data_IF_416130905294
#
_entry.id   IF_416130905294
#
_cell.length_a   1.000
_cell.length_b   1.000
_cell.length_c   1.000
_cell.angle_alpha   90.00
_cell.angle_beta   90.00
_cell.angle_gamma   90.00
#
_symmetry.space_group_name_H-M   'P 1'
#
loop_
_entity.id
_entity.type
_entity.pdbx_description
1 polymer ?
#
# COMPACT_ATOMS: atom_id res chain seq x y z
N UNK A 1 25.06 -18.97 25.87
CA UNK A 1 24.08 -18.29 26.36
C UNK A 1 23.59 -18.83 27.90
N UNK A 2 23.66 -18.79 28.93
CA UNK A 2 22.43 -19.35 29.70
C UNK A 2 21.57 -17.93 30.34
N UNK A 3 20.10 -17.43 30.45
CA UNK A 3 19.44 -16.58 31.09
C UNK A 3 20.13 -16.58 32.90
N UNK A 4 20.92 -15.36 32.87
CA UNK A 4 21.29 -15.56 34.54
C UNK A 4 20.69 -13.99 35.34
N UNK A 5 19.98 -14.16 36.09
CA UNK A 5 19.06 -13.27 37.07
C UNK A 5 20.20 -12.44 37.36
N UNK A 6 21.50 -12.55 37.87
CA UNK A 6 22.65 -11.48 37.96
C UNK A 6 22.47 -10.18 37.47
N UNK A 7 23.19 -10.94 35.91
CA UNK A 7 23.24 -9.84 35.19
C UNK A 7 22.22 -8.88 34.74
N UNK A 8 20.57 -9.63 34.74
CA UNK A 8 19.11 -8.96 34.36
C UNK A 8 19.19 -7.81 36.11
N UNK A 9 19.08 -8.02 36.88
CA UNK A 9 19.52 -7.21 37.84
C UNK A 9 20.16 -6.57 37.96
N UNK A 10 21.62 -6.41 37.68
CA UNK A 10 22.74 -5.63 37.63
C UNK A 10 22.31 -4.64 36.32
N UNK A 11 21.92 -5.42 35.16
CA UNK A 11 21.52 -4.29 33.91
C UNK A 11 20.17 -3.56 34.31
N UNK A 12 19.53 -3.89 35.22
CA UNK A 12 18.00 -2.80 35.50
C UNK A 12 18.72 -1.83 36.78
N UNK A 13 19.64 -1.88 37.20
CA UNK A 13 19.92 -1.30 38.14
C UNK A 13 21.11 -0.46 37.81
N UNK A 14 21.96 -0.53 36.59
CA UNK A 14 22.52 0.33 36.13
C UNK A 14 21.92 1.32 35.05
N UNK A 15 20.74 0.93 34.05
CA UNK A 15 19.56 1.46 33.35
C UNK A 15 19.33 2.52 34.75
N UNK A 16 18.43 2.72 35.67
CA UNK A 16 18.09 3.56 36.72
C UNK A 16 19.19 4.20 37.19
N UNK A 17 20.63 4.42 37.32
CA UNK A 17 21.66 4.65 38.15
C UNK A 17 21.87 5.68 36.61
N UNK A 18 21.14 5.72 35.37
CA UNK A 18 21.62 6.38 34.16
C UNK A 18 22.52 6.16 33.71
N UNK A 19 22.98 4.82 33.84
CA UNK A 19 23.78 4.60 32.30
C UNK A 19 23.41 4.84 30.59
N UNK A 20 25.08 5.82 30.27
CA UNK A 20 25.00 6.33 28.94
C UNK A 20 24.36 5.33 27.82
N UNK A 21 22.91 6.16 27.42
CA UNK A 21 22.65 5.04 26.13
C UNK A 21 22.43 5.76 25.24
N UNK A 22 23.24 5.90 24.18
CA UNK A 22 23.21 7.02 23.09
C UNK A 22 21.90 6.91 22.18
N UNK A 23 21.42 5.79 21.71
CA UNK A 23 20.50 5.58 20.96
C UNK A 23 18.75 5.72 21.44
N UNK A 24 19.38 6.02 23.07
CA UNK A 24 18.14 5.51 23.86
C UNK A 24 17.10 4.28 23.75
N UNK A 25 17.95 2.95 23.06
CA UNK A 25 16.92 1.70 22.80
C UNK A 25 18.01 0.49 23.41
N UNK A 26 17.72 -0.36 22.99
CA UNK A 26 18.46 -2.15 23.73
C UNK A 26 19.75 -1.70 23.00
N UNK A 27 19.72 -1.40 21.84
CA UNK A 27 21.46 -1.75 20.77
C UNK A 27 22.61 -0.76 21.60
N UNK A 28 21.96 0.72 21.70
CA UNK A 28 22.75 1.62 22.91
C UNK A 28 23.11 1.18 23.96
N UNK A 29 22.17 0.47 24.50
CA UNK A 29 22.22 0.02 26.31
C UNK A 29 23.17 -1.17 26.91
N UNK A 30 22.90 -2.04 25.69
CA UNK A 30 23.66 -3.38 25.58
C UNK A 30 25.26 -3.22 25.72
N UNK A 31 25.60 -2.12 23.94
CA UNK A 31 26.69 -1.51 23.94
C UNK A 31 27.76 -1.03 25.14
N UNK A 32 26.74 -0.04 25.79
CA UNK A 32 27.48 0.58 26.91
C UNK A 32 27.74 -0.37 28.21
N UNK A 33 26.63 -1.50 28.58
CA UNK A 33 27.01 -2.28 29.20
C UNK A 33 28.07 -3.02 29.31
N UNK A 34 28.22 -3.71 27.95
CA UNK A 34 28.98 -4.60 27.19
C UNK A 34 30.39 -4.22 26.54
N UNK A 35 31.33 -3.19 27.14
CA UNK A 35 31.72 -1.99 26.51
C UNK A 35 32.99 -2.72 25.87
N UNK A 36 33.89 -3.59 26.17
CA UNK A 36 34.35 -4.58 25.54
C UNK A 36 33.86 -5.70 24.50
N UNK A 37 32.85 -5.76 24.57
CA UNK A 37 32.44 -6.38 22.80
C UNK A 37 32.56 -6.41 21.90
N UNK A 38 33.50 -5.52 21.40
CA UNK A 38 34.05 -5.40 20.40
C UNK A 38 35.78 -5.70 20.00
N UNK A 39 35.85 -5.62 20.89
CA UNK A 39 37.47 -5.85 21.43
C UNK A 39 37.49 -7.81 21.19
N UNK A 40 36.33 -8.18 21.52
CA UNK A 40 36.09 -9.97 22.19
C UNK A 40 36.49 -10.47 20.17
N UNK A 41 37.67 -11.79 20.57
CA UNK A 41 37.76 -12.83 19.29
C UNK A 41 36.34 -13.09 18.56
N UNK A 42 36.49 -13.44 17.18
CA UNK A 42 35.49 -13.59 16.41
C UNK A 42 35.15 -15.16 16.78
N UNK A 43 33.58 -15.25 16.32
CA UNK A 43 33.50 -16.66 16.87
C UNK A 43 33.85 -17.68 15.67
N UNK A 44 34.32 -18.66 16.13
CA UNK A 44 34.69 -19.57 14.67
C UNK A 44 33.74 -20.92 15.66
N UNK A 45 32.76 -21.37 14.53
CA UNK A 45 32.27 -22.73 14.85
C UNK A 45 33.31 -23.71 15.20
N UNK A 46 33.06 -24.53 16.25
CA UNK A 46 34.35 -25.57 16.41
C UNK A 46 33.60 -27.13 15.83
N UNK A 47 34.43 -27.79 14.74
CA UNK A 47 34.28 -28.70 13.78
C UNK A 47 33.58 -30.01 14.75
N UNK A 48 33.25 -29.95 15.85
CA UNK A 48 33.15 -30.90 16.43
C UNK A 48 31.92 -30.82 17.55
N UNK A 49 31.24 -29.55 17.10
CA UNK A 49 29.84 -29.03 17.71
C UNK A 49 30.10 -28.96 19.15
N UNK A 50 31.30 -28.53 19.26
CA UNK A 50 31.42 -28.46 21.16
C UNK A 50 31.22 -26.84 21.70
N UNK A 51 30.78 -26.47 22.29
CA UNK A 51 30.37 -25.20 23.30
C UNK A 51 32.12 -24.52 23.22
N UNK A 52 31.88 -23.26 22.60
CA UNK A 52 32.94 -22.67 22.88
C UNK A 52 32.39 -21.63 24.73
N UNK A 53 33.58 -21.62 25.57
CA UNK A 53 33.38 -20.77 26.68
C UNK A 53 33.34 -19.49 26.41
N UNK A 54 32.94 -18.44 27.49
CA UNK A 54 33.62 -16.83 27.16
C UNK A 54 32.59 -16.14 26.09
N UNK A 55 32.90 -14.55 25.91
CA UNK A 55 32.20 -14.09 24.76
C UNK A 55 32.67 -14.07 23.73
N UNK A 56 32.04 -13.93 22.43
CA UNK A 56 32.82 -13.43 21.04
C UNK A 56 31.78 -13.06 20.19
N UNK A 57 32.10 -11.89 18.82
CA UNK A 57 32.06 -11.38 18.11
C UNK A 57 30.99 -12.45 17.35
N UNK A 58 29.84 -12.75 17.04
CA UNK A 58 29.60 -13.00 15.86
C UNK A 58 30.00 -12.58 14.30
N UNK A 59 30.22 -13.49 13.62
CA UNK A 59 30.22 -13.01 11.97
C UNK A 59 28.92 -12.72 11.50
N UNK A 60 29.42 -11.71 10.52
CA UNK A 60 27.99 -10.42 9.50
C UNK A 60 26.91 -11.21 9.42
N UNK A 61 27.41 -12.76 8.62
CA UNK A 61 26.24 -13.60 8.31
C UNK A 61 25.31 -14.23 9.51
N UNK A 62 26.03 -13.87 10.71
CA UNK A 62 24.61 -14.21 11.69
C UNK A 62 23.63 -13.18 12.16
N UNK A 63 24.34 -12.20 11.90
CA UNK A 63 22.96 -10.91 11.77
C UNK A 63 23.17 -9.94 11.08
N UNK A 64 22.63 -10.29 9.41
CA UNK A 64 22.83 -9.85 8.29
C UNK A 64 21.42 -8.92 8.25
N UNK A 65 21.89 -7.83 7.51
CA UNK A 65 21.04 -6.62 7.55
C UNK A 65 20.24 -6.38 5.92
N UNK A 66 19.21 -6.72 5.72
CA UNK A 66 18.47 -6.73 4.83
C UNK A 66 18.76 -5.42 3.73
N UNK A 67 19.06 -4.36 4.20
CA UNK A 67 19.69 -3.26 3.67
C UNK A 67 20.72 -3.30 2.90
N UNK A 68 21.48 -4.32 3.12
CA UNK A 68 23.23 -4.43 2.35
C UNK A 68 22.70 -5.23 0.66
N UNK A 69 21.68 -6.07 1.17
CA UNK A 69 20.96 -6.50 -0.32
C UNK A 69 20.13 -5.63 -0.66
N UNK A 70 19.03 -4.65 -0.28
CA UNK A 70 18.32 -3.94 -0.95
C UNK A 70 19.53 -2.68 -1.96
N UNK A 71 20.83 -2.66 -1.28
CA UNK A 71 21.80 -1.53 -1.81
C UNK A 71 21.81 -2.22 -3.40
N UNK A 72 22.69 -3.79 -3.22
CA UNK A 72 23.50 -4.35 -4.12
C UNK A 72 22.16 -5.36 -4.90
N UNK A 73 21.06 -5.23 -4.74
CA UNK A 73 20.07 -6.60 -4.93
C UNK A 73 20.93 -8.00 -4.89
N UNK A 74 22.13 -8.20 -4.40
CA UNK A 74 22.50 -9.26 -4.18
C UNK A 74 22.94 -9.28 -3.02
N UNK A 75 23.06 -10.90 -2.10
CA UNK A 75 24.40 -10.80 -1.23
C UNK A 75 25.84 -10.58 -1.59
N UNK A 76 26.35 -10.19 -0.64
CA UNK A 76 27.98 -9.90 -0.76
C UNK A 76 28.46 -10.33 0.82
N UNK A 77 28.52 -11.44 0.99
CA UNK A 77 28.97 -11.40 2.13
C UNK A 77 30.63 -11.88 2.29
N UNK A 78 31.43 -11.61 2.88
CA UNK A 78 32.90 -11.05 2.71
C UNK A 78 33.55 -12.92 3.04
N UNK A 79 33.38 -13.09 4.37
CA UNK A 79 33.28 -14.18 4.88
C UNK A 79 32.30 -15.24 5.88
N UNK A 80 31.86 -16.53 5.89
CA UNK A 80 31.44 -16.89 6.65
C UNK A 80 29.78 -17.27 5.94
N UNK A 81 28.98 -18.17 6.81
CA UNK A 81 27.49 -18.34 6.23
C UNK A 81 26.70 -16.99 6.94
N UNK A 82 25.75 -16.95 5.78
CA UNK A 82 24.75 -16.15 5.49
C UNK A 82 23.66 -16.89 6.21
N UNK A 83 23.27 -17.05 7.36
CA UNK A 83 23.09 -17.97 8.27
C UNK A 83 21.36 -16.80 8.56
N UNK A 84 21.56 -16.20 9.21
CA UNK A 84 20.35 -15.24 9.37
C UNK A 84 19.87 -13.45 9.23
N UNK A 85 19.00 -13.18 8.26
CA UNK A 85 18.56 -11.93 8.06
C UNK A 85 17.63 -11.45 8.91
N UNK A 86 18.14 -9.74 9.33
CA UNK A 86 17.03 -9.01 10.13
C UNK A 86 16.60 -8.18 9.40
N UNK A 87 15.71 -7.18 9.87
CA UNK A 87 14.83 -6.48 8.94
C UNK A 87 15.00 -5.35 9.56
N UNK A 88 15.74 -4.51 10.01
CA UNK A 88 15.70 -3.24 10.86
C UNK A 88 15.25 -2.38 10.32
N UNK A 89 14.49 -2.06 8.89
CA UNK A 89 13.46 -1.39 8.60
C UNK A 89 12.67 -1.03 9.05
N UNK A 90 11.90 0.70 8.90
CA UNK A 90 10.78 0.77 9.28
C UNK A 90 9.61 -0.43 9.11
N UNK A 91 8.50 -0.02 10.12
CA UNK A 91 7.49 -0.99 10.53
C UNK A 91 6.73 -1.62 8.91
N UNK A 92 6.28 -0.66 8.07
CA UNK A 92 5.77 -0.33 7.46
C UNK A 92 6.40 -1.07 5.84
N UNK A 93 7.49 -1.23 6.71
CA UNK A 93 8.76 -2.09 5.06
C UNK A 93 9.05 -3.37 5.46
N UNK A 94 8.68 -3.76 6.48
CA UNK A 94 8.68 -5.30 7.34
C UNK A 94 8.31 -6.08 6.02
N UNK A 95 9.22 -7.61 6.20
CA UNK A 95 8.84 -8.34 4.77
C UNK A 95 7.35 -9.52 4.64
N UNK A 96 6.54 -9.39 6.00
CA UNK A 96 5.29 -9.86 6.39
C UNK A 96 4.37 -9.19 5.70
N UNK A 97 4.26 -7.88 4.91
CA UNK A 97 3.50 -7.02 4.26
C UNK A 97 2.77 -7.85 3.30
N UNK A 98 1.98 -8.10 2.20
CA UNK A 98 1.61 -8.24 1.08
C UNK A 98 2.06 -7.28 0.22
N UNK A 99 2.06 -5.54 0.50
CA UNK A 99 2.80 -4.86 -0.36
C UNK A 99 4.39 -5.33 -0.63
N UNK A 100 4.65 -5.96 0.57
CA UNK A 100 6.19 -6.02 0.81
C UNK A 100 6.91 -6.39 -0.68
N UNK A 101 6.54 -7.02 -1.49
CA UNK A 101 7.21 -7.36 -2.49
C UNK A 101 6.07 -6.85 -3.95
N UNK A 102 6.29 -6.42 -4.60
CA UNK A 102 8.03 -6.21 -5.61
C UNK A 102 8.69 -5.14 -4.84
N UNK A 103 8.45 -4.30 -3.55
CA UNK A 103 9.03 -3.06 -3.28
C UNK A 103 10.09 -3.08 -2.41
N UNK A 104 10.78 -4.51 -2.10
CA UNK A 104 11.76 -4.95 -1.71
C UNK A 104 11.37 -6.30 -1.77
N UNK A 105 12.34 -6.83 -2.42
CA UNK A 105 12.81 -7.94 -3.12
C UNK A 105 13.06 -9.60 -1.94
N UNK A 106 13.55 -9.10 -0.66
CA UNK A 106 13.45 -10.25 0.36
C UNK A 106 12.17 -10.85 0.87
N UNK A 107 10.96 -9.58 0.40
CA UNK A 107 9.51 -10.22 1.37
C UNK A 107 8.97 -11.49 0.42
N UNK A 108 9.66 -11.90 -0.82
CA UNK A 108 9.31 -13.13 -1.57
C UNK A 108 9.90 -13.96 -0.76
N UNK A 109 10.97 -14.11 -0.16
CA UNK A 109 11.99 -14.78 0.60
C UNK A 109 11.42 -15.38 1.76
N UNK A 110 11.04 -13.77 2.65
CA UNK A 110 10.42 -14.24 3.78
C UNK A 110 9.37 -15.01 4.01
N UNK A 111 8.08 -14.70 2.62
CA UNK A 111 6.57 -15.31 2.21
C UNK A 111 7.34 -16.72 2.08
N UNK A 112 8.02 -17.25 1.25
CA UNK A 112 8.24 -18.70 1.01
C UNK A 112 9.06 -19.37 2.57
N UNK A 113 9.40 -18.82 3.36
CA UNK A 113 9.67 -19.53 4.68
C UNK A 113 8.63 -19.44 5.01
N UNK A 114 7.64 -18.63 5.48
CA UNK A 114 6.60 -18.66 6.10
C UNK A 114 5.42 -19.76 5.45
N UNK A 115 5.23 -19.78 4.06
CA UNK A 115 4.70 -20.82 3.10
C UNK A 115 5.23 -22.56 3.97
N UNK A 116 6.14 -22.68 4.43
CA UNK A 116 6.86 -23.87 4.91
C UNK A 116 6.92 -24.17 5.92
N UNK A 117 6.46 -23.16 6.75
CA UNK A 117 6.25 -23.37 8.37
C UNK A 117 4.91 -22.55 8.82
N UNK A 118 4.42 -21.93 7.99
CA UNK A 118 3.20 -21.67 8.70
C UNK A 118 1.89 -21.48 7.90
N UNK A 119 2.23 -21.69 6.25
CA UNK A 119 1.07 -21.49 5.80
C UNK A 119 0.44 -19.83 5.78
N UNK A 120 -0.27 -20.31 4.95
CA UNK A 120 -1.96 -19.00 5.05
C UNK A 120 -3.77 -19.24 4.71
N UNK A 121 -3.07 -20.50 5.16
CA UNK A 121 -4.66 -21.20 5.80
C UNK A 121 -5.69 -20.07 6.23
N UNK A 122 -5.48 -20.10 7.70
CA UNK A 122 -5.70 -18.78 8.22
C UNK A 122 -6.51 -17.73 8.19
N UNK A 123 -5.92 -17.28 6.83
CA UNK A 123 -5.96 -15.62 6.13
C UNK A 123 -7.27 -16.08 4.91
N UNK A 124 -6.77 -17.24 4.13
CA UNK A 124 -7.92 -17.30 3.06
C UNK A 124 -8.82 -17.15 3.14
N UNK A 125 -10.24 -17.89 3.91
CA UNK A 125 -11.20 -17.33 3.77
C UNK A 125 -11.82 -16.17 3.51
N UNK A 126 -11.12 -15.33 4.59
CA UNK A 126 -11.18 -13.79 3.96
C UNK A 126 -10.82 -13.26 2.74
N UNK A 127 -10.05 -13.69 2.00
CA UNK A 127 -9.51 -13.65 1.19
C UNK A 127 -10.27 -14.13 -0.29
N UNK A 128 -11.21 -14.97 -0.23
CA UNK A 128 -12.05 -15.56 -1.06
C UNK A 128 -13.55 -14.76 -0.71
N UNK A 129 -13.79 -14.20 0.37
CA UNK A 129 -15.01 -13.62 0.78
C UNK A 129 -14.80 -12.13 -0.13
N UNK A 130 -13.51 -11.53 0.27
CA UNK A 130 -13.75 -10.36 -0.23
C UNK A 130 -13.02 -10.24 -1.93
N UNK A 131 -12.72 -11.72 -2.38
CA UNK A 131 -12.55 -11.97 -3.96
C UNK A 131 -14.04 -11.74 -4.66
N UNK A 132 -14.89 -12.86 -3.61
CA UNK A 132 -16.75 -13.22 -4.20
C UNK A 132 -17.14 -11.51 -3.77
N UNK A 133 -16.91 -10.94 -2.80
CA UNK A 133 -17.46 -9.82 -2.96
C UNK A 133 -17.29 -8.43 -3.86
N UNK A 134 -16.11 -8.69 -4.44
CA UNK A 134 -15.95 -7.72 -5.30
C UNK A 134 -15.78 -7.99 -6.38
N UNK A 135 -15.76 -9.03 -6.74
CA UNK A 135 -16.82 -9.60 -8.21
C UNK A 135 -18.19 -9.21 -8.36
N UNK A 136 -18.51 -9.50 -7.26
CA UNK A 136 -20.45 -9.14 -6.84
C UNK A 136 -20.59 -7.52 -7.18
N UNK A 137 -19.88 -7.01 -6.43
CA UNK A 137 -19.89 -5.35 -6.83
C UNK A 137 -19.61 -5.12 -8.03
N UNK A 138 -18.20 -5.67 -8.86
CA UNK A 138 -18.56 -5.04 -10.89
C UNK A 138 -19.26 -5.81 -11.04
N UNK A 139 -20.20 -6.69 -11.47
CA UNK A 139 -21.33 -7.90 -11.48
C UNK A 139 -22.18 -6.54 -11.91
N UNK A 140 -23.31 -6.26 -9.85
CA UNK A 140 -24.02 -5.34 -9.73
C UNK A 140 -23.84 -3.67 -10.65
N UNK A 141 -22.32 -3.44 -10.08
CA UNK A 141 -22.37 -1.89 -11.53
C UNK A 141 -22.52 -1.94 -12.52
N UNK A 142 -22.24 -3.57 -13.38
CA UNK A 142 -22.38 -3.52 -14.48
C UNK A 142 -23.41 -3.60 -14.97
N UNK A 143 -24.73 -4.26 -14.34
CA UNK A 143 -25.71 -4.32 -14.52
C UNK A 143 -26.95 -3.39 -14.09
N UNK A 144 -26.55 -2.59 -13.08
CA UNK A 144 -27.14 -1.22 -12.68
C UNK A 144 -27.46 -0.18 -13.91
N UNK A 145 -27.88 0.15 -14.22
CA UNK A 145 -28.16 1.64 -14.69
C UNK A 145 -27.36 2.71 -14.06
N UNK A 146 -26.92 3.29 -14.56
CA UNK A 146 -26.55 4.80 -14.40
C UNK A 146 -27.19 5.60 -13.44
N UNK A 147 -27.36 6.37 -12.92
CA UNK A 147 -28.08 6.45 -12.23
C UNK A 147 -27.62 8.04 -11.45
N UNK A 148 -27.78 8.91 -12.65
CA UNK A 148 -26.75 10.21 -11.64
C UNK A 148 -28.70 10.56 -10.84
N UNK A 149 -28.35 10.70 -9.49
CA UNK A 149 -29.31 10.36 -8.98
C UNK A 149 -30.63 11.55 -9.25
N UNK A 150 -31.72 11.36 -8.89
CA UNK A 150 -32.80 11.76 -8.60
C UNK A 150 -32.78 12.84 -7.78
N UNK A 151 -31.46 13.31 -7.11
CA UNK A 151 -31.30 14.38 -6.06
C UNK A 151 -31.52 15.59 -6.33
N UNK A 152 -31.42 15.93 -7.66
CA UNK A 152 -31.33 17.50 -8.32
C UNK A 152 -33.17 17.89 -8.21
N UNK A 153 -34.03 17.28 -7.51
CA UNK A 153 -35.33 17.62 -7.46
C UNK A 153 -35.36 18.98 -6.56
N UNK A 154 -35.52 19.97 -7.40
CA UNK A 154 -36.71 21.04 -7.65
C UNK A 154 -36.47 21.85 -5.95
N UNK A 155 -35.23 22.73 -6.58
CA UNK A 155 -34.92 24.18 -5.69
C UNK A 155 -34.18 25.19 -6.72
N UNK A 156 -35.06 26.16 -6.65
CA UNK A 156 -34.44 27.59 -7.82
C UNK A 156 -33.70 28.39 -6.55
N UNK A 157 -32.50 28.61 -7.01
CA UNK A 157 -32.05 30.02 -5.86
C UNK A 157 -30.90 29.83 -5.59
N UNK A 158 -29.62 30.49 -5.90
CA UNK A 158 -28.29 30.77 -5.38
C UNK A 158 -27.10 29.73 -4.88
N UNK A 159 -27.44 28.57 -3.99
CA UNK A 159 -27.41 27.83 -3.68
C UNK A 159 -26.34 26.72 -4.64
N UNK A 160 -26.59 27.14 -6.31
CA UNK A 160 -26.67 25.65 -7.27
C UNK A 160 -25.21 25.72 -7.11
N UNK A 161 -24.29 26.63 -7.25
CA UNK A 161 -22.35 26.29 -7.27
C UNK A 161 -21.95 25.79 -6.36
N UNK A 162 -22.35 26.25 -4.69
CA UNK A 162 -22.44 25.49 -3.86
C UNK A 162 -22.57 23.90 -4.05
N UNK A 163 -23.72 23.74 -4.34
CA UNK A 163 -24.28 22.20 -4.47
C UNK A 163 -23.03 21.30 -5.43
N UNK A 164 -22.89 22.25 -6.66
CA UNK A 164 -22.18 21.61 -7.94
C UNK A 164 -20.84 21.23 -7.02
N UNK A 165 -20.33 22.11 -6.57
CA UNK A 165 -18.96 22.00 -5.71
C UNK A 165 -18.82 21.19 -5.02
N UNK A 166 -19.79 20.88 -4.04
CA UNK A 166 -20.03 19.90 -3.06
C UNK A 166 -20.19 18.19 -3.79
N UNK A 167 -20.78 17.94 -5.17
CA UNK A 167 -21.30 17.15 -6.04
C UNK A 167 -19.63 16.80 -6.30
N UNK A 168 -19.33 17.39 -6.82
CA UNK A 168 -17.53 17.45 -7.28
C UNK A 168 -16.68 16.87 -6.44
N UNK A 169 -16.79 17.72 -5.24
CA UNK A 169 -15.77 17.32 -3.86
C UNK A 169 -16.21 16.01 -3.77
N UNK A 170 -17.65 15.01 -3.47
CA UNK A 170 -17.77 14.18 -2.96
C UNK A 170 -17.51 13.17 -4.32
N UNK A 171 -17.45 13.49 -5.50
CA UNK A 171 -17.32 12.65 -6.66
C UNK A 171 -15.27 12.31 -6.47
N UNK A 172 -14.89 13.27 -6.39
CA UNK A 172 -13.21 13.28 -6.26
C UNK A 172 -12.86 12.23 -5.02
N UNK A 173 -13.51 12.32 -3.98
CA UNK A 173 -13.43 11.34 -2.77
C UNK A 173 -13.97 10.13 -2.88
N UNK A 174 -14.99 9.97 -3.77
CA UNK A 174 -14.95 8.49 -4.21
C UNK A 174 -14.06 7.72 -4.83
N UNK A 175 -13.81 8.41 -5.57
CA UNK A 175 -12.61 8.20 -6.36
C UNK A 175 -11.39 7.46 -5.46
N UNK A 176 -10.88 8.91 -4.71
CA UNK A 176 -9.96 8.40 -3.94
C UNK A 176 -10.14 7.50 -3.19
N UNK A 177 -11.11 7.39 -2.66
CA UNK A 177 -11.63 6.29 -1.82
C UNK A 177 -12.00 4.37 -1.96
N UNK A 178 -11.74 4.94 -3.80
CA UNK A 178 -11.96 3.64 -4.32
C UNK A 178 -10.45 3.07 -4.52
N UNK A 179 -9.12 3.65 -4.19
CA UNK A 179 -8.00 3.72 -4.56
C UNK A 179 -7.29 3.23 -3.02
N UNK A 180 -7.96 3.62 -1.69
CA UNK A 180 -7.52 3.37 -0.50
C UNK A 180 -8.18 2.84 0.11
N UNK A 181 -9.43 2.28 0.15
CA UNK A 181 -9.90 1.43 0.96
C UNK A 181 -9.55 -0.10 1.03
N UNK A 182 -9.22 -0.34 -0.36
CA UNK A 182 -9.37 -1.98 -0.52
C UNK A 182 -7.86 -1.79 0.33
N UNK A 183 -6.76 -1.06 0.21
CA UNK A 183 -5.55 -0.96 0.84
C UNK A 183 -5.48 -1.50 2.36
N UNK A 184 -6.51 -1.36 3.29
CA UNK A 184 -6.87 -1.69 4.43
C UNK A 184 -7.64 -3.00 4.68
N UNK A 185 -8.06 -3.28 3.85
CA UNK A 185 -9.18 -4.49 3.60
C UNK A 185 -8.45 -6.02 3.63
N UNK A 186 -7.76 -5.66 2.49
CA UNK A 186 -6.53 -6.78 2.12
C UNK A 186 -5.83 -6.91 3.74
N UNK A 187 -6.20 -8.50 3.83
CA UNK A 187 -5.43 -9.27 5.13
C UNK A 187 -3.19 -9.27 4.82
N UNK A 188 -3.22 -8.08 6.01
CA UNK A 188 -1.61 -7.44 6.12
C UNK A 188 -0.44 -8.66 5.62
N UNK A 189 -0.90 -9.81 6.33
CA UNK A 189 -0.49 -11.30 6.26
C UNK A 189 -0.06 -12.05 4.79
N UNK A 190 -0.95 -11.81 4.09
CA UNK A 190 -0.90 -12.90 2.96
C UNK A 190 -0.02 -12.49 1.75
N UNK A 191 -0.08 -13.69 1.29
CA UNK A 191 1.27 -13.40 -0.13
C UNK A 191 1.15 -12.35 -0.84
N UNK A 192 2.55 -12.37 -1.48
CA UNK A 192 2.41 -10.51 -2.04
C UNK A 192 1.44 -10.49 -3.16
N UNK A 193 1.51 -11.39 -4.47
CA UNK A 193 0.74 -11.77 -5.42
C UNK A 193 -0.83 -11.76 -5.26
N UNK A 194 -0.82 -12.87 -3.82
CA UNK A 194 -2.21 -12.55 -3.65
C UNK A 194 -2.96 -11.01 -3.14
N UNK A 195 -2.20 -10.45 -2.22
CA UNK A 195 -2.57 -8.65 -1.98
C UNK A 195 -2.97 -8.15 -3.05
N UNK A 196 -1.61 -7.73 -3.74
CA UNK A 196 -1.48 -7.09 -4.91
C UNK A 196 -3.05 -7.69 -6.17
N UNK A 197 -3.06 -8.28 -6.09
CA UNK A 197 -4.15 -9.20 -6.76
C UNK A 197 -5.46 -8.48 -6.43
N UNK A 198 -5.53 -8.52 -4.82
CA UNK A 198 -7.22 -8.48 -4.48
C UNK A 198 -7.39 -7.11 -3.99
N UNK A 199 -6.03 -6.36 -4.03
CA UNK A 199 -5.73 -5.01 -4.02
C UNK A 199 -6.50 -4.13 -4.94
N UNK A 200 -5.80 -4.83 -6.24
CA UNK A 200 -6.04 -4.08 -7.72
C UNK A 200 -7.80 -4.45 -8.41
N UNK A 201 -8.01 -5.71 -7.96
CA UNK A 201 -9.48 -6.25 -7.90
C UNK A 201 -10.50 -5.14 -7.01
N UNK A 202 -10.32 -5.47 -6.08
CA UNK A 202 -11.19 -3.79 -5.06
C UNK A 202 -10.92 -2.66 -5.54
N UNK A 203 -9.65 -2.02 -6.12
CA UNK A 203 -9.71 -0.40 -6.52
C UNK A 203 -10.59 -0.65 -7.68
N UNK A 204 -10.34 -1.65 -8.49
CA UNK A 204 -11.24 -1.74 -9.88
C UNK A 204 -12.77 -1.68 -9.32
N UNK A 205 -13.39 -2.39 -8.67
CA UNK A 205 -14.76 -2.92 -8.25
C UNK A 205 -15.08 -1.66 -7.99
N UNK A 206 -14.34 -0.91 -6.76
CA UNK A 206 -14.73 0.40 -6.10
C UNK A 206 -14.95 1.47 -7.11
N UNK A 207 -13.92 1.65 -8.37
CA UNK A 207 -13.78 2.70 -9.24
C UNK A 207 -15.08 2.20 -10.41
N UNK A 208 -15.68 1.54 -10.23
CA UNK A 208 -16.84 1.10 -11.62
C UNK A 208 -17.84 2.00 -11.03
N UNK A 209 -18.05 1.19 -9.37
CA UNK A 209 -19.14 1.70 -8.87
C UNK A 209 -19.39 3.96 -9.00
N UNK A 210 -17.81 4.20 -8.61
CA UNK A 210 -17.40 5.82 -8.38
C UNK A 210 -17.92 6.12 -10.32
N UNK A 211 -17.30 5.17 -11.44
CA UNK A 211 -17.58 5.62 -12.65
C UNK A 211 -19.50 5.52 -12.81
N UNK A 212 -20.23 4.36 -11.92
CA UNK A 212 -20.84 4.57 -12.67
C UNK A 212 -22.65 5.53 -11.77
N UNK A 213 -21.83 5.67 -10.96
CA UNK A 213 -22.59 6.82 -9.72
C UNK A 213 -22.39 8.18 -10.11
N UNK A 214 -21.20 8.39 -10.49
CA UNK A 214 -21.26 9.63 -11.49
C UNK A 214 -21.36 9.91 -13.08
N UNK A 215 -21.02 8.94 -13.47
CA UNK A 215 -21.22 8.60 -15.00
C UNK A 215 -20.53 9.81 -15.69
N UNK A 216 -19.03 9.56 -14.98
CA UNK A 216 -18.02 9.32 -15.62
C UNK A 216 -17.02 8.44 -16.64
N UNK A 217 -16.01 9.17 -17.58
CA UNK A 217 -15.43 8.54 -18.01
C UNK A 217 -14.59 7.14 -17.63
N UNK A 218 -14.50 5.87 -17.96
CA UNK A 218 -13.70 4.92 -17.68
C UNK A 218 -12.34 5.27 -17.31
N UNK A 219 -11.91 5.25 -18.67
CA UNK A 219 -10.52 4.79 -18.73
C UNK A 219 -9.80 6.48 -17.92
N UNK A 220 -10.09 7.43 -17.66
CA UNK A 220 -9.41 8.31 -17.04
C UNK A 220 -9.70 8.26 -15.30
N UNK A 221 -10.88 7.19 -14.95
CA UNK A 221 -10.86 7.08 -13.34
C UNK A 221 -9.67 5.54 -13.40
N UNK A 222 -9.69 5.07 -13.95
CA UNK A 222 -8.88 3.82 -14.02
C UNK A 222 -7.41 4.31 -14.18
N UNK A 223 -7.08 5.40 -14.68
CA UNK A 223 -5.63 5.76 -14.94
C UNK A 223 -4.56 5.52 -13.76
N UNK A 224 -5.13 6.09 -12.27
CA UNK A 224 -3.97 5.67 -11.33
C UNK A 224 -3.79 3.51 -11.40
N UNK A 225 -4.87 3.19 -11.82
CA UNK A 225 -4.65 1.58 -11.70
C UNK A 225 -3.71 1.04 -12.42
N UNK A 226 -3.98 1.76 -13.95
CA UNK A 226 -2.90 0.95 -14.85
C UNK A 226 -1.63 1.75 -14.47
N UNK A 227 -1.46 2.58 -13.97
CA UNK A 227 -0.27 3.51 -13.16
C UNK A 227 0.65 2.82 -11.77
N UNK A 228 -0.47 2.52 -11.09
CA UNK A 228 0.12 0.86 -9.77
C UNK A 228 0.58 -0.10 -10.53
N UNK A 229 0.06 -0.60 -11.58
CA UNK A 229 0.22 -1.94 -11.81
C UNK A 229 1.52 -1.84 -12.92
N UNK A 230 1.67 -0.60 -13.65
CA UNK A 230 3.33 -1.02 -14.41
C UNK A 230 4.21 -0.44 -13.82
N UNK A 231 3.81 0.56 -12.32
CA UNK A 231 5.16 0.99 -11.36
C UNK A 231 5.26 -0.80 -10.97
N UNK A 232 4.36 -1.34 -10.29
CA UNK A 232 4.79 -2.82 -9.85
C UNK A 232 5.60 -3.64 -10.75
N UNK A 233 5.39 -3.52 -12.20
CA UNK A 233 6.27 -4.06 -12.96
C UNK A 233 7.51 -3.64 -13.20
N UNK A 234 7.64 -2.34 -13.15
CA UNK A 234 8.75 -1.82 -12.92
C UNK A 234 9.67 -2.22 -11.70
N UNK A 235 9.21 -2.00 -10.37
CA UNK A 235 10.01 -2.79 -9.38
C UNK A 235 10.02 -4.08 -9.28
N UNK A 236 9.01 -4.92 -10.08
CA UNK A 236 9.35 -6.67 -10.24
C UNK A 236 10.74 -6.67 -11.38
N UNK A 237 10.79 -6.42 -11.94
CA UNK A 237 11.70 -6.43 -12.89
C UNK A 237 13.51 -7.47 -12.35
N UNK A 238 13.77 -8.25 -12.38
CA UNK A 238 14.66 -8.38 -12.18
C UNK A 238 16.05 -7.84 -12.84
N UNK A 239 16.22 -7.11 -13.73
CA UNK A 239 17.72 -7.10 -14.72
C UNK A 239 18.60 -5.34 -14.28
N UNK A 240 18.02 -4.95 -12.84
CA UNK A 240 18.62 -3.77 -12.33
C UNK A 240 19.63 -4.51 -11.70
N UNK A 241 21.09 -3.56 -12.31
CA UNK A 241 22.48 -3.76 -11.70
C UNK A 241 22.62 -3.40 -9.66
N UNK A 242 21.85 -2.82 -9.71
CA UNK A 242 21.85 -2.35 -8.08
C UNK A 242 20.63 -1.98 -8.08
N UNK A 243 19.98 -1.39 -6.47
CA UNK A 243 18.99 -0.80 -6.06
C UNK A 243 18.66 0.49 -5.98
N UNK A 244 19.87 1.39 -6.30
CA UNK A 244 19.52 3.00 -6.69
C UNK A 244 19.31 2.76 -7.95
N UNK A 245 19.53 2.45 -9.15
CA UNK A 245 19.55 2.48 -10.57
C UNK A 245 17.61 1.70 -10.75
N UNK A 246 17.42 0.67 -9.76
CA UNK A 246 16.06 0.42 -9.64
C UNK A 246 14.93 1.26 -9.41
N UNK A 247 15.35 2.09 -8.27
CA UNK A 247 14.78 3.40 -7.40
C UNK A 247 14.71 4.10 -8.39
N UNK A 248 15.81 4.82 -9.11
CA UNK A 248 15.65 6.06 -10.05
C UNK A 248 14.97 5.55 -11.70
N UNK A 249 14.87 4.42 -11.47
CA UNK A 249 13.29 3.55 -13.06
C UNK A 249 12.14 3.78 -12.53
N UNK A 250 11.98 3.62 -11.11
CA UNK A 250 10.54 3.70 -10.57
C UNK A 250 10.07 5.26 -10.58
N UNK A 251 11.31 5.92 -10.12
CA UNK A 251 11.18 7.71 -10.14
C UNK A 251 10.86 7.98 -11.59
N UNK A 252 11.51 7.59 -12.67
CA UNK A 252 11.20 8.11 -14.20
C UNK A 252 10.30 7.27 -14.62
N UNK A 253 9.67 5.88 -14.41
CA UNK A 253 8.47 5.67 -14.58
C UNK A 253 7.15 6.90 -13.88
N UNK A 254 7.31 7.01 -12.53
CA UNK A 254 6.32 7.88 -12.51
C UNK A 254 6.67 9.30 -12.74
N UNK A 255 7.38 9.27 -12.70
CA UNK A 255 7.61 11.15 -13.90
C UNK A 255 6.67 11.14 -15.14
N UNK A 256 7.05 9.88 -16.09
CA UNK A 256 6.24 9.58 -17.47
C UNK A 256 5.14 9.75 -17.43
N UNK A 257 4.65 8.94 -15.95
CA UNK A 257 2.99 8.61 -15.93
C UNK A 257 2.46 9.86 -15.50
N UNK A 258 3.16 11.07 -14.93
CA UNK A 258 2.14 12.27 -14.27
C UNK A 258 1.70 13.00 -14.94
N UNK A 259 2.20 13.17 -16.47
CA UNK A 259 1.03 13.77 -17.35
C UNK A 259 0.17 12.91 -17.30
N UNK A 260 -0.08 11.85 -17.55
CA UNK A 260 -1.29 10.78 -18.13
C UNK A 260 -1.84 11.10 -16.84
N UNK A 261 -1.86 11.15 -15.65
CA UNK A 261 -2.77 11.39 -14.33
C UNK A 261 -3.06 12.59 -13.93
N UNK A 262 -2.35 13.64 -14.64
CA UNK A 262 -2.39 15.01 -14.59
C UNK A 262 -3.86 15.00 -15.95
N UNK A 263 -3.62 14.77 -17.04
CA UNK A 263 -4.73 14.83 -17.73
C UNK A 263 -6.12 13.92 -17.72
N UNK A 264 -6.32 13.03 -17.05
CA UNK A 264 -6.99 12.17 -16.59
C UNK A 264 -7.84 13.01 -15.65
N UNK A 265 -7.06 13.07 -14.79
CA UNK A 265 -8.08 14.06 -13.77
C UNK A 265 -8.61 15.82 -14.39
N UNK A 266 -8.41 16.29 -15.67
CA UNK A 266 -8.54 16.98 -16.67
C UNK A 266 -10.02 16.74 -16.61
N UNK A 267 -9.88 15.32 -17.51
CA UNK A 267 -10.91 14.68 -17.69
C UNK A 267 -11.95 14.49 -17.27
N UNK A 268 -11.46 14.22 -16.05
CA UNK A 268 -12.76 13.77 -15.08
C UNK A 268 -13.72 14.85 -14.78
N UNK A 269 -12.69 15.99 -14.06
CA UNK A 269 -13.47 17.30 -13.63
C UNK A 269 -13.97 17.83 -14.54
N UNK A 270 -13.82 17.73 -16.44
CA UNK A 270 -14.50 18.22 -17.61
C UNK A 270 -16.09 17.71 -17.72
N UNK A 271 -15.64 16.11 -16.94
CA UNK A 271 -16.78 15.21 -17.62
C UNK A 271 -17.92 15.54 -16.33
N UNK A 272 -17.31 15.97 -15.24
CA UNK A 272 -18.36 16.51 -13.84
C UNK A 272 -18.97 17.41 -14.55
N UNK A 273 -17.99 18.40 -14.50
CA UNK A 273 -19.06 20.12 -15.56
C UNK A 273 -19.94 19.96 -16.44
N UNK A 274 -19.69 18.98 -17.38
CA UNK A 274 -20.87 18.76 -18.59
C UNK A 274 -21.58 18.29 -18.01
N UNK A 275 -21.38 17.08 -17.24
CA UNK A 275 -22.85 16.38 -16.88
C UNK A 275 -23.14 17.24 -15.87
N UNK A 276 -23.12 17.80 -14.85
CA UNK A 276 -23.47 19.28 -14.14
C UNK A 276 -24.93 19.84 -15.08
N UNK A 277 -24.02 20.60 -15.73
CA UNK A 277 -24.27 21.34 -16.89
C UNK A 277 -25.79 21.11 -17.55
N UNK A 278 -25.67 19.82 -18.46
CA UNK A 278 -26.65 19.18 -18.94
C UNK A 278 -28.23 18.67 -17.75
N UNK A 279 -27.25 18.90 -16.78
CA UNK A 279 -28.65 18.03 -15.53
C UNK A 279 -29.49 20.25 -15.32
N UNK A 280 -28.66 21.09 -15.38
CA UNK A 280 -29.14 22.44 -15.46
C UNK A 280 -29.85 22.65 -16.28
N UNK A 281 -29.57 22.03 -17.61
CA UNK A 281 -30.19 22.67 -18.69
C UNK A 281 -31.73 21.42 -19.35
N UNK A 282 -31.71 20.53 -18.58
CA UNK A 282 -33.36 19.88 -18.70
C UNK A 282 -34.46 20.19 -17.78
N UNK A 283 -34.30 21.06 -17.10
CA UNK A 283 -35.71 21.49 -16.84
C UNK A 283 -36.30 21.90 -17.10
N UNK A 284 -36.55 22.62 -18.62
CA UNK A 284 -36.97 23.74 -19.60
C UNK A 284 -37.78 22.80 -20.44
N UNK A 285 -37.45 21.84 -20.73
CA UNK A 285 -38.34 21.12 -21.89
C UNK A 285 -39.01 20.41 -21.59
N UNK A 286 -39.71 20.07 -20.47
CA UNK A 286 -40.93 19.73 -19.88
C UNK A 286 -42.25 19.80 -19.62
N UNK A 287 -42.20 21.17 -20.09
CA UNK A 287 -43.93 22.45 -19.52
C UNK A 287 -44.13 23.09 -20.07
N UNK A 288 -44.06 23.63 -21.52
CA UNK A 288 -44.14 23.83 -22.84
C UNK A 288 -45.04 23.13 -24.10
N UNK A 289 -46.41 22.49 -23.66
CA UNK A 289 -47.25 22.51 -24.69
C UNK A 289 -48.58 22.62 -23.69
N UNK A 290 -49.23 23.78 -23.62
CA UNK A 290 -50.77 23.86 -23.75
C UNK A 290 -50.59 25.60 -23.87
N UNK A 291 -51.45 26.07 -25.18
CA UNK A 291 -51.84 27.51 -25.09
C UNK A 291 -53.10 27.82 -24.61
N UNK A 292 -53.08 28.56 -23.35
CA UNK A 292 -54.37 28.73 -22.76
C UNK A 292 -54.69 29.81 -23.91
N UNK A 293 -56.60 30.08 -24.02
CA UNK A 293 -57.11 31.10 -24.23
C UNK A 293 -57.72 31.20 -25.19
N UNK A 294 -59.36 30.80 -25.45
CA UNK A 294 -60.23 31.47 -26.11
C UNK A 294 -61.47 31.58 -25.25
N UNK A 295 -61.95 32.49 -26.14
CA UNK A 295 -62.87 33.61 -25.06
C UNK A 295 -64.11 33.18 -24.45
N UNK A 296 -64.50 33.47 -23.29
CA UNK A 296 -65.96 33.94 -22.69
C UNK A 296 -67.31 33.55 -23.72
N UNK A 297 -68.42 33.06 -23.12
CA UNK A 297 -69.34 33.60 -22.96
C UNK A 297 -70.77 33.19 -24.34
N UNK A 298 -72.02 33.07 -24.09
CA UNK A 298 -73.61 33.07 -24.67
C UNK A 298 -73.34 32.01 -25.65
#
# INVERSE_FOLDING_TARGET
MQPSLTVFDDMIHQLEAGRSNPDGADQGYIGSYFPDLLDRPMFHPPPNGTKLEGTYRLPLGYQMDASYYYLRLRWSVPCGPNSVITFPGAPWLKPWYWWSWPVLPLGIQWHKQRLQTLGYSAEMPIVFIEAVFYLGIIAVARLARPNLSKLCYRREGKNILFLQAGLKLIAIWSILAAYIVPFFFVPHTIHPLIGWSLYLLGAFSLSCVATNAFVLPTLPVLAPWFGILGSLLVMAYPWYPDGVVRALSVFVYAFCCSPLLWTSLVKIMSSLQVSLDREAFLPRLGENSSPAGFNKLY
#
